data_IF_290326194737
#
_entry.id   IF_290326194737
#
_cell.length_a   1.000
_cell.length_b   1.000
_cell.length_c   1.000
_cell.angle_alpha   90.00
_cell.angle_beta   90.00
_cell.angle_gamma   90.00
#
_symmetry.space_group_name_H-M   'P 1'
#
loop_
_entity.id
_entity.type
_entity.pdbx_description
1 polymer ?
#
# COMPACT_ATOMS: atom_id res chain seq x y z
N UNK A 1 1.07 -38.76 5.96
CA UNK A 1 0.23 -38.18 5.71
C UNK A 1 -0.47 -36.94 6.64
N UNK A 2 -1.02 -37.15 7.41
CA UNK A 2 -1.71 -36.43 8.49
C UNK A 2 -0.74 -35.07 9.13
N UNK A 3 0.30 -35.36 9.36
CA UNK A 3 1.11 -33.83 9.13
C UNK A 3 1.24 -33.13 8.54
N UNK A 4 1.35 -33.53 6.93
CA UNK A 4 1.28 -33.04 5.68
C UNK A 4 0.32 -32.36 5.01
N UNK A 5 -1.18 -32.68 5.72
CA UNK A 5 -2.61 -32.19 5.50
C UNK A 5 -2.74 -31.14 6.46
N UNK A 6 -1.80 -30.84 7.56
CA UNK A 6 -2.18 -29.86 8.75
C UNK A 6 -1.02 -28.47 7.98
N UNK A 7 0.14 -28.97 7.53
CA UNK A 7 0.92 -28.00 6.97
C UNK A 7 0.43 -27.56 5.76
N UNK A 8 -0.39 -28.15 4.87
CA UNK A 8 -1.46 -27.47 3.82
C UNK A 8 -2.25 -26.80 3.68
N UNK A 9 -3.53 -26.68 4.98
CA UNK A 9 -4.44 -26.10 5.45
C UNK A 9 -3.80 -25.21 5.96
N UNK A 10 -2.61 -25.26 6.77
CA UNK A 10 -2.20 -24.03 8.15
C UNK A 10 -1.73 -23.27 6.74
N UNK A 11 -0.77 -23.21 6.03
CA UNK A 11 -0.02 -22.40 4.63
C UNK A 11 -1.18 -21.85 3.84
N UNK A 12 -2.78 -22.51 3.66
CA UNK A 12 -3.76 -22.09 3.07
C UNK A 12 -4.34 -20.56 4.34
N UNK A 13 -4.58 -21.37 5.52
CA UNK A 13 -5.08 -20.10 6.21
C UNK A 13 -4.37 -19.44 6.73
N UNK A 14 -2.99 -18.94 6.90
CA UNK A 14 -2.07 -18.19 6.82
C UNK A 14 -2.17 -17.18 5.29
N UNK A 15 -1.75 -17.85 3.81
CA UNK A 15 -2.48 -17.41 3.02
C UNK A 15 -4.18 -16.30 2.89
N UNK A 16 -4.81 -16.75 3.95
CA UNK A 16 -6.22 -16.15 3.66
C UNK A 16 -6.09 -15.03 4.56
N UNK A 17 -5.49 -14.99 5.51
CA UNK A 17 -5.12 -14.07 6.67
C UNK A 17 -4.69 -12.91 6.15
N UNK A 18 -3.68 -13.16 4.84
CA UNK A 18 -2.81 -12.10 4.39
C UNK A 18 -3.79 -11.61 2.61
N UNK A 19 -5.41 -12.05 2.64
CA UNK A 19 -5.94 -11.62 1.68
C UNK A 19 -5.48 -12.23 0.41
N UNK A 20 -4.63 -13.36 0.43
CA UNK A 20 -4.43 -14.07 -0.74
C UNK A 20 -5.31 -15.00 -1.40
N UNK A 21 -6.09 -15.16 -2.51
CA UNK A 21 -7.22 -16.21 -2.88
C UNK A 21 -6.22 -17.71 -3.19
N UNK A 22 -6.89 -18.48 -2.74
CA UNK A 22 -6.31 -20.27 -2.95
C UNK A 22 -7.42 -20.93 -2.41
N UNK A 23 -7.66 -22.12 -2.99
CA UNK A 23 -9.16 -22.99 -2.48
C UNK A 23 -8.28 -24.35 -2.58
N UNK A 24 -7.56 -24.77 -2.89
CA UNK A 24 -6.44 -26.33 -2.48
C UNK A 24 -5.57 -26.32 -1.91
N UNK A 25 -5.65 -27.64 -1.00
CA UNK A 25 -4.52 -28.35 -0.57
C UNK A 25 -5.07 -29.72 0.05
N UNK A 26 -3.64 -30.03 0.00
CA UNK A 26 -3.65 -31.91 0.04
C UNK A 26 -1.77 -31.98 0.41
N UNK A 27 -2.08 -33.28 1.05
CA UNK A 27 -0.88 -34.07 1.42
C UNK A 27 -0.97 -35.14 0.95
N UNK A 28 0.39 -36.03 0.09
CA UNK A 28 0.42 -37.18 -0.49
C UNK A 28 1.82 -37.45 0.19
N UNK A 29 1.80 -39.38 0.47
CA UNK A 29 3.26 -39.89 0.79
C UNK A 29 3.71 -40.37 -0.29
N UNK A 30 5.18 -39.77 0.12
CA UNK A 30 6.03 -40.38 -0.70
C UNK A 30 6.38 -42.11 -0.96
N UNK A 31 7.55 -42.28 -1.92
CA UNK A 31 7.86 -43.73 -1.60
C UNK A 31 9.10 -43.80 -0.42
N UNK A 32 9.44 -42.66 0.05
CA UNK A 32 10.24 -42.84 1.46
C UNK A 32 9.17 -42.67 2.48
N UNK A 33 9.30 -43.32 3.46
CA UNK A 33 8.64 -43.48 4.58
C UNK A 33 8.34 -42.24 5.72
N UNK A 34 9.79 -41.50 5.52
CA UNK A 34 9.57 -40.18 6.61
C UNK A 34 9.75 -38.90 5.47
N UNK A 35 9.03 -38.72 4.08
CA UNK A 35 8.64 -38.08 3.30
C UNK A 35 7.68 -37.82 2.88
N UNK A 36 7.23 -36.16 2.63
CA UNK A 36 5.70 -36.36 2.49
C UNK A 36 5.54 -35.17 1.39
N UNK A 37 4.60 -34.94 0.62
CA UNK A 37 4.32 -33.93 -0.09
C UNK A 37 3.21 -33.59 -0.08
N UNK A 38 3.70 -32.19 0.41
CA UNK A 38 2.75 -31.15 0.35
C UNK A 38 2.05 -30.02 -0.84
N UNK A 39 1.14 -30.10 -1.18
CA UNK A 39 0.58 -29.32 -2.20
C UNK A 39 -0.73 -27.95 -1.77
N UNK A 40 0.08 -27.17 -2.13
CA UNK A 40 -1.64 -25.87 -2.22
C UNK A 40 -1.31 -24.79 -2.60
N UNK A 41 -2.59 -24.12 -3.70
CA UNK A 41 -2.44 -23.50 -4.08
C UNK A 41 -2.23 -21.96 -3.56
N UNK A 42 -1.36 -20.97 -4.45
CA UNK A 42 -0.96 -19.77 -4.36
C UNK A 42 -1.58 -18.88 -5.65
N UNK A 43 -1.48 -17.78 -4.92
CA UNK A 43 -1.74 -16.30 -5.98
C UNK A 43 -0.37 -15.41 -5.96
N UNK A 44 0.35 -15.46 -5.27
CA UNK A 44 1.89 -15.28 -5.32
C UNK A 44 2.96 -16.06 -4.27
N UNK A 45 3.66 -17.07 -5.56
CA UNK A 45 4.78 -18.38 -5.08
C UNK A 45 5.21 -17.85 -3.80
N UNK A 46 5.90 -16.60 -3.82
CA UNK A 46 6.62 -16.32 -2.64
C UNK A 46 5.87 -16.04 -1.34
N UNK A 47 4.86 -15.56 -1.24
CA UNK A 47 4.08 -15.48 0.11
C UNK A 47 3.82 -17.16 0.24
N UNK A 48 3.09 -17.86 -0.83
CA UNK A 48 2.73 -19.30 -1.08
C UNK A 48 4.12 -20.11 -0.28
N UNK A 49 5.50 -19.56 -0.22
CA UNK A 49 6.17 -20.92 -0.07
C UNK A 49 6.61 -20.20 1.62
N UNK A 50 6.87 -19.01 1.99
CA UNK A 50 6.73 -18.17 3.29
C UNK A 50 5.91 -19.14 4.07
N UNK A 51 4.51 -18.72 3.47
CA UNK A 51 3.29 -19.33 4.31
C UNK A 51 3.43 -20.69 4.64
N UNK A 52 4.23 -21.99 3.50
CA UNK A 52 4.43 -22.90 4.07
C UNK A 52 5.66 -23.31 5.18
N UNK A 53 6.89 -22.27 4.80
CA UNK A 53 7.91 -22.77 6.12
C UNK A 53 6.93 -21.98 7.40
N UNK A 54 6.59 -20.79 7.33
CA UNK A 54 5.55 -20.67 8.88
C UNK A 54 4.83 -21.46 9.13
N UNK A 55 3.80 -21.91 8.06
CA UNK A 55 3.06 -23.49 8.66
C UNK A 55 4.34 -24.73 9.27
N UNK A 56 5.41 -25.02 8.84
CA UNK A 56 5.86 -26.21 9.31
C UNK A 56 6.60 -25.74 10.56
N UNK A 57 7.37 -24.31 10.92
CA UNK A 57 7.87 -23.66 12.05
C UNK A 57 6.56 -23.84 12.77
N UNK A 58 5.31 -23.12 12.94
CA UNK A 58 4.14 -23.43 14.21
C UNK A 58 4.44 -24.75 14.13
N UNK A 59 4.10 -26.02 13.39
CA UNK A 59 3.68 -27.25 13.90
C UNK A 59 5.10 -27.80 14.78
N UNK A 60 6.19 -27.12 14.29
CA UNK A 60 7.56 -27.86 14.93
C UNK A 60 7.41 -26.95 16.45
N UNK A 61 7.02 -25.79 16.72
CA UNK A 61 6.71 -25.67 17.86
C UNK A 61 6.03 -25.83 18.88
N UNK A 62 4.52 -25.81 18.27
CA UNK A 62 3.61 -26.77 18.96
C UNK A 62 4.40 -28.31 19.63
N UNK A 63 4.91 -28.88 18.46
CA UNK A 63 5.42 -30.18 18.96
C UNK A 63 6.12 -30.34 20.30
N UNK A 64 6.99 -28.90 20.57
CA UNK A 64 7.51 -28.77 21.32
C UNK A 64 7.51 -27.60 22.45
N UNK A 65 6.45 -27.56 22.66
CA UNK A 65 5.72 -26.69 23.74
C UNK A 65 5.65 -27.02 25.06
N UNK A 66 5.63 -28.49 25.33
CA UNK A 66 6.36 -29.05 26.27
C UNK A 66 7.93 -29.19 27.53
N UNK A 67 8.40 -29.09 26.26
CA UNK A 67 9.85 -29.18 26.35
C UNK A 67 10.67 -27.11 26.48
N UNK A 68 9.92 -26.03 25.95
CA UNK A 68 10.29 -24.83 25.49
C UNK A 68 9.55 -23.59 25.82
N UNK A 69 8.67 -24.55 26.51
CA UNK A 69 6.59 -23.43 26.55
C UNK A 69 6.35 -22.95 26.16
N UNK A 70 5.22 -22.57 26.09
CA UNK A 70 3.86 -22.37 25.33
C UNK A 70 4.25 -21.21 23.85
N UNK A 71 4.05 -22.00 22.46
CA UNK A 71 4.78 -20.54 21.60
C UNK A 71 4.26 -19.78 21.36
N UNK A 72 4.89 -18.24 20.97
CA UNK A 72 3.82 -17.16 20.44
C UNK A 72 3.66 -17.44 19.16
N UNK A 73 2.55 -17.79 18.76
CA UNK A 73 1.55 -18.35 17.35
C UNK A 73 1.73 -16.90 16.98
N UNK A 74 1.22 -15.60 17.66
CA UNK A 74 0.83 -14.73 17.10
C UNK A 74 1.39 -13.79 16.63
N UNK A 75 3.14 -13.68 17.20
CA UNK A 75 4.23 -13.00 16.62
C UNK A 75 4.24 -13.70 15.04
N UNK A 76 4.54 -14.66 15.37
CA UNK A 76 4.47 -15.68 13.54
C UNK A 76 3.59 -15.33 13.01
N UNK A 77 2.30 -15.80 13.17
CA UNK A 77 1.49 -14.67 12.27
C UNK A 77 1.65 -13.13 12.01
N UNK A 78 2.03 -11.95 12.73
CA UNK A 78 2.09 -11.06 12.89
C UNK A 78 3.34 -10.85 12.04
N UNK A 79 4.49 -11.86 11.97
CA UNK A 79 5.87 -11.77 11.21
C UNK A 79 5.13 -12.14 9.42
N UNK A 80 4.36 -13.29 9.62
CA UNK A 80 3.94 -13.67 7.95
C UNK A 80 3.20 -12.38 7.57
N UNK A 81 2.02 -11.62 7.97
CA UNK A 81 1.57 -11.11 7.95
C UNK A 81 1.97 -9.05 7.37
N UNK A 82 2.86 -8.94 8.05
CA UNK A 82 4.25 -8.34 7.86
C UNK A 82 5.03 -8.48 6.07
N UNK A 83 5.47 -9.81 6.12
CA UNK A 83 5.88 -10.35 5.05
C UNK A 83 4.91 -10.03 3.27
N UNK A 84 3.59 -10.56 4.26
CA UNK A 84 2.80 -10.80 2.70
C UNK A 84 2.64 -9.47 2.11
N UNK A 85 2.20 -8.39 3.24
CA UNK A 85 1.61 -7.24 2.80
C UNK A 85 2.54 -6.34 2.28
N UNK A 86 3.78 -6.49 2.28
CA UNK A 86 5.15 -5.88 1.56
C UNK A 86 5.58 -6.68 0.48
N UNK A 87 4.94 -7.54 0.12
CA UNK A 87 5.13 -8.37 -0.98
C UNK A 87 3.54 -8.43 -2.06
N UNK A 88 2.77 -8.57 -1.35
CA UNK A 88 1.58 -7.60 -1.92
C UNK A 88 1.52 -6.99 -2.76
N UNK A 89 1.09 -7.47 -4.21
CA UNK A 89 0.64 -6.04 -5.07
C UNK A 89 -0.84 -4.95 -4.98
N UNK A 90 -0.84 -4.01 -4.48
CA UNK A 90 -1.59 -3.42 -4.50
C UNK A 90 -3.10 -3.95 -5.26
N UNK A 91 -4.46 -3.54 -5.12
CA UNK A 91 -5.83 -3.93 -5.84
C UNK A 91 -5.75 -3.44 -6.95
N UNK A 92 -5.42 -2.35 -7.73
CA UNK A 92 -5.36 -1.85 -9.03
C UNK A 92 -4.26 -2.94 -10.33
N UNK A 93 -2.91 -2.87 -9.57
CA UNK A 93 -1.91 -3.69 -10.24
C UNK A 93 -2.43 -5.28 -9.82
N UNK A 94 -2.95 -6.05 -9.19
CA UNK A 94 -3.39 -6.83 -9.09
C UNK A 94 -4.73 -7.25 -10.37
N UNK A 95 -5.54 -6.47 -10.72
CA UNK A 95 -6.34 -6.49 -11.55
C UNK A 95 -5.90 -5.99 -12.80
N UNK A 96 -4.41 -5.63 -13.40
CA UNK A 96 -3.64 -5.65 -14.63
C UNK A 96 -3.10 -6.64 -14.33
N UNK A 97 -2.86 -7.93 -13.80
CA UNK A 97 -2.52 -8.74 -13.99
C UNK A 97 -3.35 -10.07 -14.34
N UNK A 98 -4.40 -9.91 -13.47
CA UNK A 98 -5.89 -10.20 -14.11
C UNK A 98 -6.07 -10.46 -15.29
N UNK A 99 -6.20 -9.70 -15.43
CA UNK A 99 -6.32 -8.91 -17.08
C UNK A 99 -5.39 -9.37 -17.82
N UNK A 100 -4.39 -8.95 -17.27
CA UNK A 100 -3.20 -10.08 -18.47
C UNK A 100 -3.08 -11.16 -18.78
N UNK A 101 -3.62 -12.32 -17.42
CA UNK A 101 -3.58 -13.95 -17.43
C UNK A 101 -4.80 -13.74 -18.22
N UNK A 102 -6.13 -13.65 -18.51
CA UNK A 102 -7.39 -13.78 -19.12
C UNK A 102 -7.36 -13.51 -20.78
N UNK A 103 -5.98 -12.89 -20.89
CA UNK A 103 -5.52 -12.68 -22.18
C UNK A 103 -4.35 -13.38 -23.24
N UNK A 104 -4.27 -13.95 -22.06
CA UNK A 104 -2.52 -15.18 -22.62
C UNK A 104 -1.74 -13.98 -22.88
N UNK A 105 -1.35 -13.02 -21.90
CA UNK A 105 -0.35 -12.13 -21.99
C UNK A 105 0.74 -12.40 -20.75
N UNK A 106 2.13 -12.51 -20.96
CA UNK A 106 2.46 -13.31 -19.66
C UNK A 106 3.05 -11.98 -18.92
N UNK A 107 3.07 -12.24 -17.70
CA UNK A 107 3.48 -11.42 -16.57
C UNK A 107 4.69 -11.77 -15.78
N UNK A 108 5.31 -11.00 -15.33
CA UNK A 108 6.75 -11.28 -14.49
C UNK A 108 7.13 -10.20 -13.28
N UNK A 109 7.05 -10.78 -12.48
CA UNK A 109 7.52 -9.79 -11.10
C UNK A 109 9.04 -9.64 -11.07
N UNK A 110 9.21 -8.07 -10.94
CA UNK A 110 10.49 -8.12 -10.92
C UNK A 110 11.34 -7.13 -10.02
N UNK A 111 10.20 -6.79 -8.78
CA UNK A 111 10.75 -7.15 -7.13
C UNK A 111 9.64 -7.14 -6.06
N UNK A 112 10.41 -7.34 -4.84
CA UNK A 112 9.35 -7.25 -4.09
C UNK A 112 8.34 -6.58 -3.62
N UNK A 113 8.19 -5.30 -4.29
CA UNK A 113 7.53 -4.17 -4.71
C UNK A 113 6.04 -4.90 -6.14
N UNK A 114 5.88 -3.33 -6.12
CA UNK A 114 4.74 -3.52 -7.02
C UNK A 114 5.15 -3.28 -8.70
N UNK A 115 6.52 -3.29 -8.85
CA UNK A 115 7.23 -3.39 -10.05
C UNK A 115 6.29 -4.59 -10.90
N UNK A 116 5.84 -5.23 -12.06
CA UNK A 116 5.60 -5.71 -12.71
C UNK A 116 6.17 -5.32 -14.74
N UNK A 117 6.55 -6.74 -14.63
CA UNK A 117 6.58 -6.57 -16.64
C UNK A 117 5.48 -6.99 -16.94
N UNK A 118 4.49 -7.06 -17.97
CA UNK A 118 3.62 -7.59 -18.74
C UNK A 118 4.12 -7.46 -20.24
N UNK A 119 3.74 -8.79 -21.13
CA UNK A 119 4.53 -8.64 -22.21
C UNK A 119 5.64 -9.32 -22.51
N UNK A 120 6.04 -9.41 -23.50
CA UNK A 120 7.67 -10.11 -23.72
C UNK A 120 8.55 -8.86 -24.98
N UNK A 121 9.45 -9.23 -25.21
CA UNK A 121 10.33 -8.43 -26.53
C UNK A 121 9.94 -7.25 -26.29
N UNK A 122 9.86 -7.04 -27.86
CA UNK A 122 9.93 -5.40 -27.83
C UNK A 122 8.45 -4.58 -27.47
N UNK A 123 7.68 -5.69 -27.24
CA UNK A 123 5.82 -4.99 -26.61
C UNK A 123 6.04 -5.20 -25.38
N UNK A 124 7.45 -5.72 -24.36
CA UNK A 124 6.72 -5.69 -23.45
C UNK A 124 7.04 -4.29 -22.80
N UNK A 125 5.60 -3.77 -21.29
CA UNK A 125 5.71 -3.04 -21.12
C UNK A 125 6.23 -3.12 -19.50
N UNK A 126 6.14 -2.22 -18.98
CA UNK A 126 6.73 -1.85 -17.42
C UNK A 126 5.67 -0.91 -16.63
N UNK A 127 5.00 -1.60 -15.30
CA UNK A 127 4.35 -1.42 -14.50
C UNK A 127 4.58 -1.26 -13.22
N UNK A 128 4.25 -0.07 -12.48
CA UNK A 128 4.18 0.04 -11.05
C UNK A 128 3.20 0.41 -10.50
N UNK A 129 2.36 0.09 -9.47
CA UNK A 129 1.50 0.16 -9.20
C UNK A 129 -0.02 0.70 -10.56
N UNK A 130 -0.19 2.13 -10.25
CA UNK A 130 -0.77 2.85 -11.52
C UNK A 130 0.08 3.10 -12.91
N UNK A 131 1.04 3.27 -12.28
CA UNK A 131 2.29 4.03 -13.13
C UNK A 131 2.60 3.10 -14.45
N UNK A 132 2.41 3.48 -15.40
CA UNK A 132 3.45 2.78 -17.06
C UNK A 132 4.39 3.25 -17.09
N UNK A 133 5.14 2.39 -18.01
CA UNK A 133 6.55 3.08 -18.81
C UNK A 133 6.47 3.74 -20.05
N UNK A 134 4.78 4.52 -20.06
CA UNK A 134 4.37 5.57 -20.73
C UNK A 134 4.14 6.92 -19.78
N UNK A 135 4.23 6.52 -18.74
CA UNK A 135 4.05 7.56 -17.58
C UNK A 135 5.19 8.58 -17.73
N UNK A 136 4.99 9.40 -17.83
CA UNK A 136 6.04 11.23 -18.13
C UNK A 136 6.98 10.72 -16.90
N UNK A 137 8.41 10.99 -15.96
CA UNK A 137 8.70 11.28 -15.02
C UNK A 137 8.35 12.57 -14.57
N UNK A 138 8.69 13.77 -15.45
CA UNK A 138 8.16 14.83 -15.41
C UNK A 138 7.06 14.94 -14.79
N UNK A 139 5.65 14.37 -15.51
CA UNK A 139 4.68 14.26 -15.16
C UNK A 139 4.32 13.83 -13.46
N UNK A 140 4.46 12.87 -13.49
CA UNK A 140 4.71 12.19 -11.67
C UNK A 140 5.34 13.44 -11.01
N UNK A 141 6.70 13.95 -11.04
CA UNK A 141 7.16 14.39 -10.44
C UNK A 141 6.18 16.06 -9.76
N UNK A 142 5.86 16.55 -10.87
CA UNK A 142 4.67 17.72 -11.02
C UNK A 142 3.08 17.44 -10.22
N UNK A 143 2.61 15.78 -10.47
CA UNK A 143 1.94 15.66 -9.97
C UNK A 143 1.97 14.92 -8.44
N UNK A 144 3.23 14.68 -8.17
CA UNK A 144 3.55 14.86 -6.80
C UNK A 144 3.52 16.18 -5.83
N UNK A 145 3.83 17.19 -6.53
CA UNK A 145 4.65 18.61 -5.53
C UNK A 145 2.90 19.08 -6.12
N UNK A 146 2.49 19.37 -5.07
CA UNK A 146 0.75 19.89 -5.17
C UNK A 146 1.06 21.30 -4.95
N UNK A 147 2.40 21.70 -4.84
CA UNK A 147 2.36 23.68 -5.11
C UNK A 147 3.16 23.62 -6.26
N UNK A 148 3.87 22.99 -7.25
CA UNK A 148 3.82 23.12 -8.07
C UNK A 148 2.61 22.85 -9.45
N UNK A 149 1.92 21.90 -8.84
CA UNK A 149 0.90 21.30 -9.70
C UNK A 149 -0.44 22.32 -9.72
N UNK A 150 -0.77 22.34 -7.97
CA UNK A 150 -1.74 24.21 -7.95
C UNK A 150 -1.47 25.43 -9.08
N UNK A 151 0.18 25.67 -8.90
CA UNK A 151 0.02 26.84 -9.48
C UNK A 151 0.66 26.54 -11.24
N UNK A 152 0.59 25.67 -11.71
CA UNK A 152 0.72 24.84 -13.35
C UNK A 152 -0.58 25.18 -13.77
N UNK A 153 -1.69 25.06 -12.75
CA UNK A 153 -2.92 24.95 -12.83
C UNK A 153 -3.82 26.15 -13.58
N UNK A 154 -3.47 26.84 -12.36
CA UNK A 154 -3.37 28.34 -12.09
C UNK A 154 -3.21 29.52 -13.14
N UNK A 155 -1.95 28.65 -13.57
CA UNK A 155 -1.20 29.43 -14.84
C UNK A 155 -2.18 29.18 -15.94
N UNK A 156 -2.32 28.03 -16.25
CA UNK A 156 -3.36 27.35 -17.19
C UNK A 156 -4.94 28.51 -17.48
N UNK A 157 -5.24 29.15 -16.18
CA UNK A 157 -6.58 29.71 -15.69
C UNK A 157 -7.63 28.58 -15.33
N UNK A 158 -7.11 27.50 -14.41
CA UNK A 158 -8.04 26.53 -13.83
C UNK A 158 -8.34 27.23 -12.83
N UNK A 159 -9.28 27.20 -12.13
CA UNK A 159 -10.14 27.69 -10.71
C UNK A 159 -9.26 26.52 -9.90
N UNK A 160 -8.39 26.92 -9.34
CA UNK A 160 -7.90 26.27 -7.84
C UNK A 160 -7.97 27.06 -6.41
N UNK A 161 -7.60 25.96 -5.29
CA UNK A 161 -7.45 26.34 -3.97
C UNK A 161 -6.34 27.57 -4.19
N UNK A 162 -6.55 29.02 -3.50
CA UNK A 162 -5.66 29.87 -2.76
C UNK A 162 -4.95 29.50 -1.91
N UNK A 163 -3.45 29.01 -1.67
CA UNK A 163 -2.79 28.74 -0.91
C UNK A 163 -1.41 29.19 -1.21
N UNK A 164 -1.01 29.20 0.72
CA UNK A 164 0.62 29.27 1.08
C UNK A 164 1.24 28.61 1.41
N UNK A 165 2.67 28.28 1.07
CA UNK A 165 3.37 27.54 1.87
C UNK A 165 4.02 28.53 2.71
N UNK A 166 3.95 27.90 4.42
CA UNK A 166 4.38 28.81 5.49
C UNK A 166 5.34 27.61 6.49
N UNK A 167 6.06 28.33 7.06
CA UNK A 167 7.20 27.10 8.25
C UNK A 167 6.85 27.73 9.05
N UNK A 168 6.26 28.43 9.71
CA UNK A 168 6.25 29.36 11.11
C UNK A 168 4.78 29.27 11.28
N UNK A 169 3.74 29.20 12.79
CA UNK A 169 2.85 29.63 13.06
C UNK A 169 2.46 30.52 12.74
N UNK A 170 2.93 31.62 13.30
CA UNK A 170 2.84 33.30 12.65
C UNK A 170 2.72 33.61 11.72
N UNK A 171 3.35 33.14 10.65
CA UNK A 171 3.03 32.91 8.79
C UNK A 171 1.86 32.06 8.09
N UNK A 172 1.38 31.43 9.39
CA UNK A 172 0.03 30.35 9.02
C UNK A 172 -0.77 31.27 9.42
N UNK A 173 -1.20 31.85 10.39
CA UNK A 173 -2.01 32.78 10.65
C UNK A 173 -2.33 34.07 9.72
N UNK A 174 -1.26 34.43 10.03
CA UNK A 174 -0.66 35.48 8.39
C UNK A 174 -1.69 35.10 7.19
N UNK A 175 -1.63 34.02 6.66
CA UNK A 175 -1.82 33.38 5.33
C UNK A 175 -3.14 33.41 5.41
N UNK A 176 -3.86 32.29 6.56
CA UNK A 176 -5.22 32.35 7.38
C UNK A 176 -6.46 33.53 6.67
N UNK A 177 -5.80 34.40 7.23
CA UNK A 177 -5.86 35.80 7.65
C UNK A 177 -6.27 36.20 5.74
N UNK A 178 -5.32 36.62 5.49
CA UNK A 178 -4.99 36.79 3.68
C UNK A 178 -6.05 36.00 2.76
N UNK A 179 -6.56 34.78 2.90
CA UNK A 179 -6.71 33.88 2.28
C UNK A 179 -8.40 33.89 2.30
N UNK A 180 -8.76 34.73 4.07
CA UNK A 180 -9.90 34.29 4.46
C UNK A 180 -10.76 32.99 4.86
N UNK A 181 -11.30 33.09 6.24
CA UNK A 181 -12.03 31.68 6.57
C UNK A 181 -12.67 31.51 5.86
N UNK A 182 -13.46 29.78 6.34
CA UNK A 182 -12.76 28.82 6.90
C UNK A 182 -11.16 28.71 5.60
N UNK A 183 -10.29 27.86 6.11
CA UNK A 183 -8.78 27.53 5.57
C UNK A 183 -8.69 25.84 5.88
N UNK A 184 -8.29 25.52 5.19
CA UNK A 184 -7.44 24.33 5.27
C UNK A 184 -5.85 24.45 5.89
N UNK A 185 -5.30 23.54 6.28
CA UNK A 185 -4.32 23.06 6.88
C UNK A 185 -3.52 21.89 6.32
N UNK A 186 -2.27 21.69 6.08
CA UNK A 186 -2.22 20.68 5.20
C UNK A 186 -0.18 20.24 5.33
N UNK A 187 0.12 19.52 5.79
CA UNK A 187 0.95 19.19 5.55
C UNK A 187 2.12 19.26 4.20
N UNK A 188 2.66 19.73 2.91
CA UNK A 188 3.32 20.18 2.16
C UNK A 188 3.26 18.33 1.28
N UNK A 189 4.41 17.43 1.85
CA UNK A 189 4.14 16.19 1.79
C UNK A 189 3.87 14.89 1.91
N UNK A 190 2.69 15.28 3.00
CA UNK A 190 2.03 14.43 3.94
C UNK A 190 0.91 13.82 2.86
N UNK A 191 0.83 12.35 3.33
CA UNK A 191 -0.14 11.30 2.25
C UNK A 191 -1.26 10.66 3.17
N UNK A 192 -2.47 10.07 2.70
CA UNK A 192 -3.28 9.53 3.24
C UNK A 192 -3.83 10.58 4.44
N UNK A 193 -4.07 12.02 4.14
CA UNK A 193 -5.01 12.71 5.10
C UNK A 193 -4.01 12.73 6.37
N UNK A 194 -2.67 12.36 6.68
CA UNK A 194 -2.16 12.66 7.90
C UNK A 194 -2.22 14.37 8.20
N UNK A 195 -2.22 14.67 9.06
CA UNK A 195 -2.02 15.76 9.36
C UNK A 195 -3.06 17.20 8.76
N UNK A 196 -3.81 16.59 8.16
CA UNK A 196 -4.70 17.32 7.09
C UNK A 196 -5.73 18.01 8.87
N UNK A 197 -5.91 19.66 8.14
CA UNK A 197 -7.26 19.87 9.45
C UNK A 197 -8.20 20.79 8.18
N UNK A 198 -9.55 20.49 7.99
CA UNK A 198 -10.49 20.92 7.17
C UNK A 198 -11.49 21.82 8.33
N UNK A 199 -11.63 22.69 7.48
CA UNK A 199 -12.98 24.18 8.07
C UNK A 199 -12.34 24.15 9.41
N UNK A 200 -11.07 25.26 8.67
CA UNK A 200 -10.46 25.84 10.32
C UNK A 200 -11.28 26.85 10.46
N UNK A 201 -11.41 27.55 11.15
CA UNK A 201 -12.20 28.73 11.37
C UNK A 201 -11.72 29.89 12.29
N UNK A 202 -10.64 29.83 12.70
CA UNK A 202 -9.95 31.28 13.64
C UNK A 202 -8.94 30.27 13.70
N UNK A 203 -8.00 31.41 14.72
CA UNK A 203 -6.42 31.64 14.74
C UNK A 203 -6.51 30.72 15.82
N UNK A 204 -6.92 30.00 16.62
CA UNK A 204 -6.93 29.06 17.94
C UNK A 204 -7.21 27.61 17.13
N UNK A 205 -7.52 27.15 16.03
CA UNK A 205 -7.68 26.18 15.51
C UNK A 205 -6.88 26.20 14.43
N UNK A 206 -6.25 27.32 13.63
CA UNK A 206 -5.24 27.27 12.75
C UNK A 206 -3.76 27.06 13.89
N UNK A 207 -3.45 27.36 15.11
CA UNK A 207 -2.28 26.76 15.50
C UNK A 207 -2.46 25.50 16.01
N UNK A 208 -3.51 25.12 16.60
CA UNK A 208 -3.37 23.65 16.61
C UNK A 208 -3.28 22.90 15.04
N UNK A 209 -4.26 23.02 14.58
CA UNK A 209 -3.78 22.01 13.22
C UNK A 209 -2.02 22.51 12.15
N UNK A 210 -1.60 23.73 12.66
CA UNK A 210 -0.11 23.59 12.15
C UNK A 210 0.81 23.14 12.97
N UNK A 211 0.67 22.78 14.28
CA UNK A 211 0.98 21.45 15.39
C UNK A 211 0.97 20.09 14.56
N UNK A 212 -0.13 20.16 14.05
CA UNK A 212 -0.45 18.76 13.75
C UNK A 212 0.10 18.69 12.19
N UNK A 213 0.07 19.40 11.26
CA UNK A 213 0.86 19.73 9.72
C UNK A 213 2.39 19.50 10.25
N UNK A 214 2.48 20.20 11.13
CA UNK A 214 4.45 20.28 11.68
C UNK A 214 4.71 18.72 11.46
N UNK A 215 4.43 17.53 12.21
CA UNK A 215 4.55 16.96 12.51
C UNK A 215 4.90 15.76 11.55
N UNK A 216 4.09 16.00 10.31
CA UNK A 216 3.97 14.74 9.33
C UNK A 216 4.68 15.33 8.29
N UNK A 217 5.33 16.46 8.01
CA UNK A 217 5.95 17.29 7.04
C UNK A 217 6.90 18.02 7.08
N UNK A 218 7.47 18.59 5.58
CA UNK A 218 8.42 19.88 5.80
C UNK A 218 8.12 21.04 5.68
N UNK A 219 7.13 21.22 5.46
CA UNK A 219 6.51 22.70 5.38
C UNK A 219 4.97 22.65 6.05
N UNK A 220 3.93 23.51 5.76
CA UNK A 220 2.43 23.36 6.55
C UNK A 220 1.97 24.63 5.09
N UNK A 221 0.72 23.92 4.25
CA UNK A 221 -0.12 24.47 3.24
C UNK A 221 -1.27 24.88 3.76
N UNK A 222 -1.49 26.53 3.80
CA UNK A 222 -2.64 26.95 4.28
C UNK A 222 -3.46 27.20 2.76
N UNK A 223 -4.67 26.75 2.62
CA UNK A 223 -5.63 26.78 1.20
C UNK A 223 -6.83 27.50 1.61
N UNK A 224 -7.41 27.97 0.54
CA UNK A 224 -8.82 28.50 0.75
C UNK A 224 -9.73 26.91 1.05
N UNK A 225 -10.55 26.99 1.86
CA UNK A 225 -11.67 25.87 1.89
C UNK A 225 -12.49 25.68 1.00
N UNK A 226 -12.88 24.94 -0.09
CA UNK A 226 -13.92 25.38 -0.75
C UNK A 226 -15.16 23.65 -0.64
N UNK A 227 -16.40 24.77 -0.29
CA UNK A 227 -17.10 23.95 -0.44
C UNK A 227 -17.98 22.94 -1.40
N UNK A 228 -18.21 21.96 -1.01
CA UNK A 228 -18.91 21.36 -2.59
C UNK A 228 -18.52 19.31 -2.14
N UNK A 229 -19.43 19.10 -3.05
CA UNK A 229 -19.20 17.50 -3.57
C UNK A 229 -17.88 17.54 -4.38
N UNK A 230 -17.05 16.20 -3.64
CA UNK A 230 -16.03 15.74 -4.58
C UNK A 230 -15.91 14.66 -5.39
N UNK A 231 -15.03 14.90 -6.67
CA UNK A 231 -15.34 13.93 -7.52
C UNK A 231 -13.85 13.34 -7.80
N UNK A 232 -13.70 12.30 -8.30
CA UNK A 232 -13.06 11.43 -8.90
C UNK A 232 -13.01 11.29 -10.81
N UNK A 233 -12.04 12.11 -11.33
CA UNK A 233 -12.15 11.73 -12.90
C UNK A 233 -11.07 10.97 -13.29
N UNK A 234 -11.50 9.92 -13.64
CA UNK A 234 -10.43 9.44 -14.65
C UNK A 234 -10.26 9.33 -15.73
N UNK A 235 -9.22 10.17 -16.54
CA UNK A 235 -9.01 10.98 -17.78
C UNK A 235 -7.77 9.95 -18.20
#
# INVERSE_FOLDING_TARGET
>A
PALGELVAVLALHLQHLAAQDGGRAMARATQAPDEVDVLYSYESEDIGLEAGEVACDMLVAIARADEKGEPDLQDDIARFLRYADRRSLGPSAMELVRSANARDIPVYRLNDGSLIQVGQGKYQQRIEAALTSKTSHIAVEIASDKNLSNRLLADLGLPVPRQRVVYEPDAALSAAERIGFPVVVKPLDGNHGRGVSVNVTDAAGVAAAFAAAEREGSAVVIESMIAGDDHRLLV
#
